data_IF_350572618908
#
_entry.id   IF_350572618908
#
_cell.length_a   1.000
_cell.length_b   1.000
_cell.length_c   1.000
_cell.angle_alpha   90.00
_cell.angle_beta   90.00
_cell.angle_gamma   90.00
#
_symmetry.space_group_name_H-M   'P 1'
#
loop_
_entity.id
_entity.type
_entity.pdbx_description
1 polymer ?
#
# COMPACT_ATOMS: atom_id res chain seq x y z
N UNK A 1 2.93 14.86 18.45
CA UNK A 1 3.18 15.72 17.53
C UNK A 1 4.26 16.94 17.97
N UNK A 2 4.76 17.09 18.68
CA UNK A 2 5.61 17.93 19.17
C UNK A 2 6.91 18.10 18.35
N UNK A 3 7.89 16.76 18.74
CA UNK A 3 9.03 16.25 17.99
C UNK A 3 8.92 16.29 16.60
N UNK A 4 8.33 15.81 16.23
CA UNK A 4 7.70 15.85 14.68
C UNK A 4 7.34 16.90 14.28
N UNK A 5 6.96 18.52 14.55
CA UNK A 5 6.27 19.31 14.30
C UNK A 5 8.01 19.74 14.17
N UNK A 6 8.84 20.07 15.49
CA UNK A 6 10.27 20.77 15.39
C UNK A 6 10.59 19.99 15.26
N UNK A 7 11.09 18.86 14.60
CA UNK A 7 11.68 18.01 13.82
C UNK A 7 11.54 18.41 11.94
N UNK A 8 10.33 18.39 11.66
CA UNK A 8 9.76 19.29 10.65
C UNK A 8 10.22 20.94 10.24
N UNK A 9 9.97 21.83 11.11
CA UNK A 9 10.38 22.89 11.18
C UNK A 9 11.56 23.10 10.96
N UNK A 10 12.65 22.22 11.45
CA UNK A 10 14.35 22.30 11.25
C UNK A 10 14.62 22.07 10.35
N UNK A 11 14.30 21.07 9.87
CA UNK A 11 14.41 20.85 8.50
C UNK A 11 13.89 21.43 7.46
N UNK A 12 12.60 22.16 7.34
CA UNK A 12 12.42 23.05 6.35
C UNK A 12 12.87 24.63 6.61
N UNK A 13 13.38 24.51 7.40
CA UNK A 13 13.79 26.16 7.81
C UNK A 13 15.35 26.14 6.78
N UNK A 14 15.90 24.70 6.67
CA UNK A 14 16.70 24.76 5.70
C UNK A 14 16.72 24.33 4.07
N UNK A 15 15.61 23.88 4.08
CA UNK A 15 15.08 23.43 2.76
C UNK A 15 14.82 25.36 1.78
N UNK A 16 13.91 25.91 2.69
CA UNK A 16 13.43 26.94 2.57
C UNK A 16 14.55 28.26 1.99
N UNK A 17 15.54 28.03 2.92
CA UNK A 17 16.66 28.91 2.71
C UNK A 17 17.56 28.76 1.81
N UNK A 18 17.54 27.53 0.91
CA UNK A 18 18.30 27.32 -0.45
C UNK A 18 17.29 27.08 -1.44
N UNK A 19 15.99 27.68 -1.57
CA UNK A 19 14.84 27.82 -2.37
C UNK A 19 14.52 26.38 -3.08
N UNK A 20 14.31 24.96 -2.36
CA UNK A 20 13.80 23.87 -2.47
C UNK A 20 12.93 23.04 -2.00
N UNK A 21 12.26 22.38 -2.17
CA UNK A 21 11.33 21.47 -1.14
C UNK A 21 11.88 20.14 -0.28
N UNK A 22 11.23 19.95 0.22
CA UNK A 22 11.47 18.97 1.33
C UNK A 22 10.89 17.37 1.02
N UNK A 23 11.26 16.51 0.81
CA UNK A 23 10.83 14.89 0.32
C UNK A 23 10.71 14.31 1.57
N UNK A 24 9.78 13.16 1.86
CA UNK A 24 9.31 13.01 2.71
C UNK A 24 9.21 11.29 2.11
N UNK A 25 10.22 10.75 2.51
CA UNK A 25 10.32 8.88 2.25
C UNK A 25 9.34 8.26 3.08
N UNK A 26 9.00 7.14 2.14
CA UNK A 26 7.75 6.07 2.74
C UNK A 26 6.94 6.95 3.47
N UNK A 27 5.88 8.12 2.57
CA UNK A 27 4.95 8.13 3.44
C UNK A 27 3.57 7.53 3.51
N UNK A 28 3.67 6.43 3.19
CA UNK A 28 2.13 5.59 2.31
C UNK A 28 1.51 5.32 3.90
N UNK A 29 2.53 5.27 5.35
CA UNK A 29 1.92 4.90 6.43
C UNK A 29 1.64 5.85 7.47
N UNK A 30 2.02 6.98 6.77
CA UNK A 30 1.39 8.05 7.36
C UNK A 30 0.02 8.61 7.72
N UNK A 31 -0.51 8.90 9.13
CA UNK A 31 -1.66 9.53 9.30
C UNK A 31 -2.05 10.91 8.55
N UNK A 32 -3.34 11.09 8.80
CA UNK A 32 -3.83 12.29 7.70
C UNK A 32 -3.51 13.84 8.63
N UNK A 33 -3.36 13.52 10.09
CA UNK A 33 -2.87 14.96 11.13
C UNK A 33 -1.18 14.48 10.95
N UNK A 34 -0.55 14.07 10.41
CA UNK A 34 0.92 13.95 10.22
C UNK A 34 0.92 14.77 8.95
N UNK A 35 0.05 14.84 7.54
CA UNK A 35 0.36 14.87 6.44
C UNK A 35 -0.01 16.68 6.61
N UNK A 36 -1.47 16.87 7.19
CA UNK A 36 -1.55 18.21 7.66
C UNK A 36 -0.58 18.77 8.83
N UNK A 37 0.13 18.76 9.68
CA UNK A 37 1.16 18.96 10.05
C UNK A 37 2.53 19.41 8.83
N UNK A 38 2.84 18.99 8.24
CA UNK A 38 3.68 18.93 7.43
C UNK A 38 3.06 20.05 6.42
N UNK A 39 2.09 19.96 5.72
CA UNK A 39 1.58 21.15 4.62
C UNK A 39 1.47 22.35 5.69
N UNK A 40 1.27 22.44 6.51
CA UNK A 40 1.31 23.49 7.00
C UNK A 40 2.50 23.73 7.93
N UNK A 41 3.27 23.24 8.00
CA UNK A 41 4.75 24.01 8.20
C UNK A 41 5.60 24.33 7.05
N UNK A 42 5.34 23.62 5.73
CA UNK A 42 6.26 23.73 4.48
C UNK A 42 5.29 25.00 3.61
N UNK A 43 4.31 25.60 3.46
CA UNK A 43 3.17 25.82 2.97
C UNK A 43 3.03 24.99 1.28
N UNK A 44 2.62 23.66 1.95
CA UNK A 44 2.51 22.60 0.82
C UNK A 44 3.28 22.41 -0.23
N UNK A 45 4.65 23.34 0.32
CA UNK A 45 6.22 22.99 -0.67
C UNK A 45 6.44 21.49 -0.12
N UNK A 46 5.86 20.50 -0.48
CA UNK A 46 7.42 18.91 -0.08
C UNK A 46 6.54 18.12 -1.25
N UNK A 47 7.31 17.11 -1.05
CA UNK A 47 6.99 15.60 -2.28
C UNK A 47 7.05 14.43 -1.43
N UNK A 48 6.21 13.92 -1.46
CA UNK A 48 5.41 12.84 -0.90
C UNK A 48 6.01 11.30 -1.67
N UNK A 49 6.58 10.33 -0.95
CA UNK A 49 7.18 9.44 -2.09
C UNK A 49 6.02 7.98 -1.37
N UNK A 50 5.02 7.79 -2.37
CA UNK A 50 3.86 6.49 -1.58
C UNK A 50 3.94 5.09 -2.45
N UNK A 51 5.22 4.73 -2.64
CA UNK A 51 4.83 3.52 -3.91
C UNK A 51 4.63 2.63 -2.69
N UNK A 52 4.51 2.18 -1.87
CA UNK A 52 3.63 1.40 -0.70
C UNK A 52 2.45 1.75 -1.15
N UNK A 53 1.85 2.70 -1.37
CA UNK A 53 0.08 2.56 -1.29
C UNK A 53 -0.20 2.28 -2.74
N UNK A 54 0.27 2.41 -3.81
CA UNK A 54 0.49 1.56 -5.06
C UNK A 54 -0.23 0.17 -5.25
N UNK A 55 0.84 -0.82 -4.19
CA UNK A 55 0.55 -1.91 -4.38
C UNK A 55 -0.78 -2.32 -3.59
N UNK A 56 -0.75 -1.21 -2.38
CA UNK A 56 -2.23 -1.51 -1.98
C UNK A 56 -2.72 -0.92 -2.05
N UNK A 57 -3.40 -0.43 -3.14
CA UNK A 57 -4.32 0.27 -3.81
C UNK A 57 -4.85 -0.67 -5.29
N UNK A 58 -3.50 -1.19 -5.73
CA UNK A 58 -3.61 -2.71 -6.13
C UNK A 58 -4.37 -3.88 -5.96
N UNK A 59 -4.11 -3.94 -5.01
CA UNK A 59 -4.60 -5.06 -3.61
C UNK A 59 -6.38 -4.89 -3.94
N UNK A 60 -6.62 -3.83 -3.30
CA UNK A 60 -8.00 -3.26 -3.37
C UNK A 60 -8.68 -3.04 -4.80
N UNK A 61 -8.40 -3.11 -5.77
CA UNK A 61 -8.96 -2.94 -7.25
C UNK A 61 -8.87 -4.45 -7.46
N UNK A 62 -7.87 -5.25 -7.47
CA UNK A 62 -7.99 -6.66 -7.44
C UNK A 62 -9.13 -7.64 -6.50
N UNK A 63 -9.17 -7.35 -5.44
CA UNK A 63 -10.34 -7.66 -4.60
C UNK A 63 -11.46 -7.78 -5.08
N UNK A 64 -11.57 -6.19 -5.18
CA UNK A 64 -12.98 -5.32 -5.82
C UNK A 64 -13.53 -6.22 -7.11
N UNK A 65 -12.67 -6.25 -7.88
CA UNK A 65 -12.75 -6.59 -9.75
C UNK A 65 -13.78 -7.94 -9.41
N UNK A 66 -14.88 -7.88 -10.32
CA UNK A 66 -15.85 -9.05 -10.49
C UNK A 66 -15.16 -10.08 -11.79
N UNK A 67 -14.03 -9.37 -12.33
CA UNK A 67 -13.00 -10.39 -13.26
C UNK A 67 -12.63 -11.49 -12.94
N UNK A 68 -12.65 -12.69 -13.17
CA UNK A 68 -11.88 -14.14 -12.51
C UNK A 68 -10.42 -14.23 -12.58
N UNK A 69 -9.83 -13.59 -14.07
CA UNK A 69 -8.52 -13.56 -13.76
C UNK A 69 -7.64 -12.54 -12.72
N UNK A 70 -8.65 -11.47 -12.69
CA UNK A 70 -8.14 -10.55 -11.44
C UNK A 70 -8.34 -11.24 -10.18
N UNK A 71 -9.32 -11.90 -9.92
CA UNK A 71 -9.45 -12.45 -8.81
C UNK A 71 -8.62 -13.51 -8.70
N UNK A 72 -8.01 -14.37 -9.32
CA UNK A 72 -6.99 -15.30 -9.06
C UNK A 72 -5.53 -14.71 -9.10
N UNK A 73 -5.65 -13.51 -9.63
CA UNK A 73 -3.88 -13.26 -9.28
C UNK A 73 -3.93 -12.08 -7.50
N UNK A 74 -5.48 -11.90 -7.33
CA UNK A 74 -5.90 -11.41 -5.66
C UNK A 74 -5.29 -12.37 -4.56
N UNK A 75 -5.64 -13.98 -5.01
CA UNK A 75 -6.13 -15.18 -4.36
C UNK A 75 -4.67 -15.62 -4.33
N UNK A 76 -3.48 -15.29 -5.50
CA UNK A 76 -1.91 -15.83 -5.63
C UNK A 76 -1.26 -14.98 -4.89
N UNK A 77 -1.68 -13.76 -4.34
CA UNK A 77 -0.73 -12.29 -4.22
C UNK A 77 -1.19 -12.55 -2.89
N UNK A 78 -2.19 -12.89 -1.93
CA UNK A 78 -2.72 -12.96 -1.00
C UNK A 78 -2.18 -13.65 -0.35
N UNK A 79 -2.24 -14.77 -0.57
CA UNK A 79 -1.41 -16.35 -0.21
C UNK A 79 -0.30 -16.66 -0.12
N UNK A 80 0.79 -15.51 -1.06
CA UNK A 80 2.27 -15.61 -1.36
C UNK A 80 2.40 -14.97 0.47
N UNK A 81 1.75 -13.35 0.41
CA UNK A 81 1.99 -12.55 1.23
C UNK A 81 1.35 -13.25 2.81
N UNK A 82 0.44 -14.20 2.95
CA UNK A 82 0.78 -14.99 4.29
C UNK A 82 1.45 -16.45 4.54
N UNK A 83 2.08 -16.57 3.29
CA UNK A 83 3.01 -17.76 3.81
C UNK A 83 4.20 -16.71 4.24
N UNK A 84 4.63 -15.72 3.80
CA UNK A 84 5.79 -14.64 3.98
C UNK A 84 5.33 -14.20 5.65
N UNK A 85 4.30 -13.98 5.92
CA UNK A 85 3.82 -13.63 7.24
C UNK A 85 3.79 -14.71 8.24
N UNK A 86 3.75 -16.20 7.55
CA UNK A 86 3.92 -17.39 8.91
C UNK A 86 5.01 -17.66 8.33
N UNK A 87 6.00 -17.16 7.74
CA UNK A 87 7.40 -17.92 7.91
C UNK A 87 8.25 -16.64 8.38
N UNK A 88 7.82 -15.13 8.62
CA UNK A 88 8.32 -13.97 9.43
C UNK A 88 8.13 -14.56 10.94
N UNK A 89 6.83 -15.08 11.00
CA UNK A 89 6.88 -15.52 12.65
C UNK A 89 7.73 -16.49 13.61
N UNK A 90 8.52 -17.10 12.57
CA UNK A 90 9.56 -17.93 13.10
C UNK A 90 10.72 -17.59 12.24
N UNK A 91 11.08 -16.89 12.18
CA UNK A 91 12.59 -16.04 11.08
C UNK A 91 13.48 -16.62 13.04
N UNK A 92 14.48 -16.66 11.95
CA UNK A 92 16.24 -16.78 13.39
C UNK A 92 15.97 -15.04 13.61
N UNK A 93 15.93 -14.34 13.03
CA UNK A 93 16.06 -12.52 13.18
C UNK A 93 15.50 -12.50 14.39
N UNK A 94 15.13 -12.04 15.44
CA UNK A 94 14.86 -11.67 16.64
C UNK A 94 13.72 -10.63 16.22
N UNK A 95 14.26 -9.43 15.03
CA UNK A 95 13.35 -8.20 15.13
C UNK A 95 12.73 -8.84 13.75
N UNK A 96 12.75 -9.19 12.76
CA UNK A 96 11.85 -10.34 11.81
C UNK A 96 10.84 -10.94 12.46
N UNK A 97 11.11 -11.54 13.07
CA UNK A 97 10.05 -12.37 14.11
C UNK A 97 9.30 -11.75 14.88
N UNK A 98 9.94 -10.44 16.04
CA UNK A 98 8.57 -9.92 16.41
C UNK A 98 7.88 -8.71 15.68
N UNK A 99 8.56 -8.59 14.64
CA UNK A 99 7.41 -7.29 13.27
C UNK A 99 6.51 -8.49 13.03
N UNK A 100 6.47 -9.76 12.44
CA UNK A 100 5.87 -10.39 12.12
C UNK A 100 4.53 -11.05 12.76
N UNK A 101 5.30 -11.32 14.05
CA UNK A 101 4.03 -11.27 14.79
C UNK A 101 3.17 -10.14 15.47
N UNK A 102 3.82 -9.27 15.70
CA UNK A 102 2.99 -7.74 15.54
C UNK A 102 2.00 -7.75 14.88
N UNK A 103 2.13 -8.36 13.52
CA UNK A 103 1.41 -7.79 12.04
C UNK A 103 -0.12 -8.95 12.10
N UNK A 104 0.83 -10.06 12.40
CA UNK A 104 -0.22 -11.33 12.62
C UNK A 104 -1.24 -11.35 13.57
N UNK A 105 -0.61 -10.80 15.19
CA UNK A 105 -1.58 -10.36 16.37
C UNK A 105 -2.46 -10.00 15.86
N UNK A 106 -2.37 -8.42 15.29
CA UNK A 106 -3.31 -7.51 15.31
C UNK A 106 -3.94 -7.85 13.94
N UNK A 107 -3.66 -8.27 13.24
CA UNK A 107 -5.11 -8.99 12.16
C UNK A 107 -5.98 -9.92 12.75
N UNK A 108 -5.50 -11.13 13.26
CA UNK A 108 -5.97 -11.89 14.06
C UNK A 108 -6.82 -11.20 15.30
N UNK A 109 -6.57 -10.44 16.27
CA UNK A 109 -7.26 -9.58 17.10
C UNK A 109 -8.23 -9.33 16.30
N UNK A 110 -8.26 -8.16 15.35
CA UNK A 110 -9.26 -7.25 14.60
C UNK A 110 -10.26 -7.91 14.04
N UNK A 111 -9.96 -9.57 13.63
CA UNK A 111 -10.84 -10.86 13.30
C UNK A 111 -11.45 -11.06 14.49
N UNK A 112 -11.07 -10.83 15.72
CA UNK A 112 -11.85 -11.88 16.79
C UNK A 112 -10.90 -12.80 17.09
N UNK A 113 -9.99 -12.78 16.85
CA UNK A 113 -9.12 -14.53 17.08
C UNK A 113 -8.52 -14.29 18.31
N UNK A 114 -8.02 -15.67 19.16
CA UNK A 114 -6.99 -15.55 20.02
C UNK A 114 -5.04 -15.49 19.19
N UNK A 115 -4.56 -14.64 19.13
CA UNK A 115 -3.24 -14.05 18.77
C UNK A 115 -1.98 -15.24 19.02
N UNK A 116 -2.68 -16.26 19.92
CA UNK A 116 -1.91 -17.40 20.95
C UNK A 116 -1.60 -18.10 19.38
N UNK A 117 -2.17 -18.50 18.71
CA UNK A 117 -1.98 -19.67 17.83
C UNK A 117 -1.17 -19.38 17.17
N UNK A 118 0.62 -18.94 17.31
CA UNK A 118 1.22 -19.17 17.11
C UNK A 118 2.48 -20.09 17.77
N UNK A 119 1.67 -21.22 18.64
CA UNK A 119 2.43 -22.08 19.01
C UNK A 119 3.22 -23.13 18.22
N UNK A 120 3.08 -22.94 16.78
CA UNK A 120 3.68 -23.60 15.48
C UNK A 120 3.20 -23.19 14.16
N UNK A 121 4.36 -22.88 13.04
CA UNK A 121 3.71 -22.59 11.50
C UNK A 121 2.28 -22.84 10.91
N UNK A 122 2.23 -24.48 11.09
CA UNK A 122 0.78 -24.85 10.46
C UNK A 122 -0.24 -24.09 11.55
N UNK A 123 -0.39 -24.26 12.85
CA UNK A 123 -1.41 -23.61 13.49
C UNK A 123 -1.76 -21.98 13.40
N UNK A 124 -0.86 -21.15 12.66
CA UNK A 124 -0.53 -19.33 12.79
C UNK A 124 -1.41 -19.71 11.25
N UNK A 125 -0.77 -20.96 10.24
CA UNK A 125 -1.32 -20.64 9.20
C UNK A 125 -2.33 -21.27 9.24
N UNK A 126 -3.06 -22.29 9.47
CA UNK A 126 -4.96 -22.25 9.57
C UNK A 126 -5.76 -21.59 9.89
N UNK A 127 -5.21 -20.73 10.95
CA UNK A 127 -5.41 -19.46 11.55
C UNK A 127 -5.87 -18.20 10.59
N UNK A 128 -5.13 -17.82 9.91
CA UNK A 128 -4.93 -17.10 8.58
C UNK A 128 -5.74 -17.46 7.44
N UNK A 129 -6.04 -18.39 7.49
CA UNK A 129 -6.11 -19.35 5.90
C UNK A 129 -7.96 -19.26 6.47
N UNK A 130 -8.20 -19.51 7.79
CA UNK A 130 -9.79 -19.45 7.79
C UNK A 130 -10.14 -17.77 8.13
N UNK A 131 -9.64 -16.74 7.82
CA UNK A 131 -10.05 -15.51 7.45
C UNK A 131 -10.47 -15.54 6.31
N UNK A 132 -11.42 -14.29 6.06
CA UNK A 132 -11.97 -13.73 4.72
C UNK A 132 -10.56 -13.11 4.37
N UNK A 133 -10.78 -13.17 2.64
CA UNK A 133 -9.24 -12.56 2.41
C UNK A 133 -9.45 -11.15 2.23
N UNK A 134 -9.14 -9.83 2.69
CA UNK A 134 -9.13 -8.65 2.62
C UNK A 134 -7.30 -7.76 2.30
N UNK A 135 -7.63 -6.90 1.70
CA UNK A 135 -6.58 -5.85 1.14
C UNK A 135 -5.58 -4.98 2.71
N UNK A 136 -7.39 -5.00 3.86
CA UNK A 136 -7.26 -4.14 5.18
C UNK A 136 -6.32 -5.46 6.16
N UNK A 137 -6.04 -6.51 5.90
CA UNK A 137 -4.97 -7.10 6.93
C UNK A 137 -3.86 -6.47 7.39
N UNK A 138 -3.47 -6.32 8.32
CA UNK A 138 -1.86 -5.66 8.73
C UNK A 138 -0.66 -6.88 7.92
N UNK A 139 -0.92 -7.84 8.34
CA UNK A 139 0.55 -8.39 7.68
C UNK A 139 0.15 -8.39 6.23
N UNK A 140 -0.75 -8.46 5.29
CA UNK A 140 -1.59 -8.36 3.98
C UNK A 140 -0.46 -6.72 3.60
N UNK A 141 -1.09 -5.33 3.84
CA UNK A 141 -0.50 -4.37 3.93
C UNK A 141 0.76 -3.79 3.92
N UNK A 142 1.62 -4.71 5.20
CA UNK A 142 3.22 -4.66 5.59
C UNK A 142 3.94 -5.55 4.47
N UNK A 143 3.44 -6.67 3.70
CA UNK A 143 4.32 -7.71 3.25
C UNK A 143 3.83 -7.60 1.01
N UNK A 144 2.93 -6.55 0.89
CA UNK A 144 2.08 -7.22 -0.17
C UNK A 144 3.17 -6.78 -1.29
N UNK A 145 4.10 -5.57 -1.29
CA UNK A 145 4.80 -5.30 -2.07
C UNK A 145 5.80 -6.78 -2.42
N UNK A 146 6.40 -7.54 -1.77
CA UNK A 146 7.30 -8.49 -1.93
C UNK A 146 7.42 -9.13 -3.03
N UNK A 147 5.60 -9.38 -3.28
CA UNK A 147 5.03 -10.37 -4.00
C UNK A 147 5.60 -9.80 -5.29
N UNK A 148 5.40 -8.78 -6.05
CA UNK A 148 5.91 -7.70 -7.09
C UNK A 148 7.20 -7.55 -6.96
N UNK A 149 8.06 -7.92 -6.29
CA UNK A 149 9.60 -8.23 -6.19
C UNK A 149 10.11 -9.27 -6.38
N UNK A 150 9.69 -10.10 -5.29
CA UNK A 150 9.83 -11.51 -5.87
C UNK A 150 9.49 -12.50 -7.11
N UNK A 151 10.03 -13.36 -7.32
CA UNK A 151 10.18 -14.18 -8.70
C UNK A 151 9.10 -15.55 -7.81
N UNK A 152 9.88 -16.01 -6.95
CA UNK A 152 8.92 -17.86 -7.19
C UNK A 152 8.52 -18.06 -5.44
N UNK A 153 7.69 -17.26 -4.85
CA UNK A 153 7.09 -17.71 -3.79
C UNK A 153 7.49 -17.53 -2.57
N UNK A 154 8.85 -17.65 -2.57
CA UNK A 154 9.99 -17.04 -1.73
C UNK A 154 10.47 -15.60 -1.75
N UNK A 155 10.80 -14.41 -0.81
CA UNK A 155 11.16 -13.48 -1.08
C UNK A 155 13.10 -13.90 -0.63
N UNK A 156 13.41 -14.42 -2.08
CA UNK A 156 14.87 -14.37 -1.61
C UNK A 156 15.54 -12.68 -1.69
N UNK A 157 16.17 -12.53 -0.56
CA UNK A 157 16.52 -11.17 -0.01
C UNK A 157 17.00 -10.90 -1.53
N UNK A 158 16.98 -10.24 -2.36
CA UNK A 158 17.45 -9.17 -3.52
C UNK A 158 16.40 -7.85 -3.11
N UNK A 159 17.54 -7.12 -2.80
CA UNK A 159 16.66 -5.80 -2.55
C UNK A 159 16.21 -5.03 -3.80
N UNK A 160 16.96 -5.84 -5.00
CA UNK A 160 16.21 -5.51 -6.35
C UNK A 160 15.14 -6.07 -7.05
N UNK A 161 14.84 -7.23 -6.04
CA UNK A 161 13.58 -8.01 -6.41
C UNK A 161 14.36 -8.85 -7.92
N UNK A 162 13.16 -9.92 -8.17
CA UNK A 162 13.94 -10.89 -9.15
C UNK A 162 14.08 -10.58 -10.73
N UNK A 163 15.03 -10.36 -11.35
CA UNK A 163 14.91 -10.22 -12.70
C UNK A 163 15.06 -11.45 -13.73
N UNK A 164 14.84 -12.38 -13.15
CA UNK A 164 14.69 -14.04 -13.60
C UNK A 164 13.57 -13.84 -14.68
N UNK A 165 13.41 -14.49 -15.73
CA UNK A 165 12.22 -14.93 -16.45
C UNK A 165 10.50 -15.21 -15.88
N UNK A 166 10.90 -15.75 -14.46
CA UNK A 166 9.92 -15.90 -13.30
C UNK A 166 9.69 -14.89 -12.38
N UNK A 167 10.22 -13.76 -12.57
CA UNK A 167 10.03 -12.54 -12.08
C UNK A 167 9.06 -12.10 -12.41
N UNK A 168 9.74 -11.89 -14.04
CA UNK A 168 9.12 -11.23 -14.64
C UNK A 168 7.33 -11.61 -15.44
N UNK A 169 7.23 -12.68 -15.21
CA UNK A 169 5.97 -13.96 -15.60
C UNK A 169 5.05 -13.33 -14.49
N UNK A 170 5.47 -13.03 -13.23
CA UNK A 170 4.81 -12.53 -12.49
C UNK A 170 4.21 -10.71 -12.22
N UNK A 171 5.14 -10.19 -12.79
CA UNK A 171 5.21 -8.86 -13.32
C UNK A 171 4.08 -8.50 -14.64
N UNK A 172 4.24 -9.54 -15.24
CA UNK A 172 3.06 -9.08 -16.36
C UNK A 172 2.14 -10.03 -16.03
N UNK A 173 1.79 -10.22 -15.15
CA UNK A 173 0.37 -11.02 -14.50
C UNK A 173 -0.36 -9.20 -14.57
N UNK A 174 0.48 -8.44 -13.62
CA UNK A 174 0.11 -7.36 -13.33
C UNK A 174 -0.15 -6.13 -14.32
N UNK A 175 0.11 -6.40 -15.46
CA UNK A 175 0.65 -5.49 -17.10
C UNK A 175 -1.29 -6.16 -17.95
N UNK A 176 -1.13 -7.37 -17.16
CA UNK A 176 -2.53 -7.90 -18.33
C UNK A 176 -4.07 -7.95 -17.08
N UNK A 177 -3.90 -7.25 -16.34
CA UNK A 177 -5.28 -7.19 -15.31
C UNK A 177 -6.19 -6.22 -16.52
N UNK A 178 -7.60 -6.98 -15.92
CA UNK A 178 -9.20 -6.67 -17.01
C UNK A 178 -9.07 -5.21 -16.72
N UNK A 179 -9.88 -4.45 -17.94
CA UNK A 179 -9.83 -3.20 -17.85
C UNK A 179 -10.77 -2.68 -16.70
N UNK A 180 -11.66 -3.16 -16.08
CA UNK A 180 -11.91 -3.36 -14.84
C UNK A 180 -10.99 -3.17 -13.85
N UNK A 181 -10.04 -3.69 -13.51
CA UNK A 181 -8.97 -3.79 -12.27
C UNK A 181 -8.51 -2.77 -12.34
N UNK A 182 -8.10 -2.53 -13.88
CA UNK A 182 -7.41 -0.76 -14.40
C UNK A 182 -8.13 0.19 -14.09
N UNK A 183 -9.33 0.07 -14.46
CA UNK A 183 -10.00 1.77 -13.88
C UNK A 183 -9.93 1.54 -12.31
N UNK A 184 -10.48 0.48 -11.73
CA UNK A 184 -10.56 0.62 -10.41
C UNK A 184 -9.32 1.10 -9.76
N UNK A 185 -8.47 0.50 -9.87
CA UNK A 185 -7.12 1.04 -9.45
C UNK A 185 -6.57 2.12 -9.76
N UNK A 186 -6.57 2.64 -11.13
CA UNK A 186 -6.66 4.11 -11.76
C UNK A 186 -7.58 4.78 -10.75
N UNK A 187 -8.21 4.97 -10.61
CA UNK A 187 -9.40 5.61 -9.50
C UNK A 187 -9.09 6.00 -8.35
N UNK A 188 -8.64 4.47 -7.15
CA UNK A 188 -8.54 4.31 -6.45
C UNK A 188 -7.29 4.89 -6.04
N UNK A 189 -6.30 5.05 -7.08
CA UNK A 189 -4.37 6.02 -6.86
C UNK A 189 -4.79 7.53 -7.05
N UNK A 190 -6.16 7.60 -7.72
CA UNK A 190 -6.16 9.14 -8.05
C UNK A 190 -7.11 9.67 -6.61
N UNK A 191 -7.79 8.99 -6.11
CA UNK A 191 -8.85 9.88 -4.79
C UNK A 191 -7.77 9.65 -3.50
N UNK A 192 -6.54 8.68 -3.58
CA UNK A 192 -5.32 8.85 -2.95
C UNK A 192 -4.43 10.02 -3.11
N UNK A 193 -4.24 10.48 -4.24
CA UNK A 193 -3.63 11.97 -4.42
C UNK A 193 -4.22 12.88 -3.93
N UNK A 194 -5.76 12.41 -4.16
CA UNK A 194 -6.44 13.75 -3.93
C UNK A 194 -6.49 14.12 -2.40
N UNK A 195 -6.88 12.83 -1.82
CA UNK A 195 -6.64 12.91 -0.04
C UNK A 195 -5.38 13.73 0.50
N UNK A 196 -4.27 13.03 -0.58
CA UNK A 196 -3.01 13.91 0.20
C UNK A 196 -2.94 15.30 -0.19
N UNK A 197 -3.14 15.61 -1.24
CA UNK A 197 -3.49 17.04 -1.90
C UNK A 197 -4.26 17.83 -1.19
N UNK A 198 -5.54 17.45 -0.39
CA UNK A 198 -6.22 18.23 0.79
C UNK A 198 -5.93 17.92 1.95
N UNK A 199 -5.44 17.03 2.67
CA UNK A 199 -5.04 16.90 3.63
C UNK A 199 -3.37 18.09 3.65
N UNK A 200 -2.91 17.88 2.66
CA UNK A 200 -1.39 18.88 3.04
C UNK A 200 -1.93 20.41 2.24
N UNK A 201 -3.21 20.48 2.03
CA UNK A 201 -3.36 21.95 1.98
C UNK A 201 -3.01 22.46 0.24
N UNK A 202 -2.54 21.33 -0.61
CA UNK A 202 -2.56 21.92 -1.72
C UNK A 202 -3.99 21.99 -2.11
N UNK A 203 -4.82 21.40 -2.21
CA UNK A 203 -5.74 21.62 -2.45
C UNK A 203 -7.10 21.89 -1.63
N UNK A 204 -8.07 22.80 -2.12
CA UNK A 204 -9.20 22.53 -1.12
C UNK A 204 -10.06 21.69 -1.23
N UNK A 205 -11.26 21.06 0.03
CA UNK A 205 -11.83 19.81 0.03
C UNK A 205 -13.38 19.88 -1.24
N UNK A 206 -13.86 21.02 -0.84
CA UNK A 206 -14.38 21.63 -2.23
C UNK A 206 -14.00 21.16 -3.57
N UNK A 207 -12.40 20.89 -3.99
CA UNK A 207 -12.25 20.71 -5.07
C UNK A 207 -11.57 19.03 -6.07
N UNK A 208 -11.53 18.91 -4.17
CA UNK A 208 -10.95 17.09 -3.89
C UNK A 208 -12.38 16.26 -4.44
N UNK A 209 -13.38 17.46 -3.79
CA UNK A 209 -14.98 15.95 -3.50
C UNK A 209 -15.68 16.11 -5.31
N UNK A 210 -14.99 17.28 -5.65
CA UNK A 210 -15.73 17.29 -7.35
C UNK A 210 -14.98 16.90 -8.00
N UNK A 211 -13.40 16.45 -8.19
CA UNK A 211 -12.92 15.99 -8.88
C UNK A 211 -13.18 14.24 -8.33
N UNK A 212 -13.42 14.05 -7.70
CA UNK A 212 -13.68 12.84 -6.81
C UNK A 212 -14.70 11.84 -7.75
N UNK A 213 -15.69 13.10 -7.66
CA UNK A 213 -17.59 12.50 -8.06
C UNK A 213 -17.15 12.74 -9.81
N UNK A 214 -16.37 13.27 -9.81
CA UNK A 214 -15.69 12.86 -11.81
C UNK A 214 -15.00 11.71 -12.14
N UNK A 215 -13.69 11.38 -11.47
CA UNK A 215 -13.13 10.20 -11.37
C UNK A 215 -14.02 9.06 -11.10
N UNK A 216 -15.57 9.28 -10.23
CA UNK A 216 -16.36 7.67 -10.66
C UNK A 216 -17.36 7.53 -11.45
N UNK A 217 -17.63 8.82 -12.39
CA UNK A 217 -18.20 8.91 -13.34
C UNK A 217 -17.91 8.01 -14.39
N UNK A 218 -16.78 7.71 -14.74
CA UNK A 218 -15.82 7.22 -15.67
C UNK A 218 -16.27 5.73 -15.78
N UNK A 219 -16.30 4.63 -16.62
CA UNK A 219 -17.10 3.41 -17.10
C UNK A 219 -16.38 2.20 -17.21
N UNK A 220 -14.93 3.16 -18.26
CA UNK A 220 -13.72 2.38 -18.65
C UNK A 220 -12.45 3.04 -18.45
N UNK A 221 -11.27 2.05 -18.36
CA UNK A 221 -10.11 2.56 -18.50
C UNK A 221 -9.72 3.72 -19.52
N UNK A 222 -10.11 3.33 -20.56
CA UNK A 222 -9.84 3.86 -21.98
C UNK A 222 -10.73 5.65 -21.41
N UNK A 223 -11.89 6.15 -21.13
CA UNK A 223 -12.46 6.96 -21.08
C UNK A 223 -11.56 7.71 -19.80
N UNK A 224 -11.07 7.17 -18.53
CA UNK A 224 -10.39 7.62 -17.52
C UNK A 224 -9.26 8.33 -18.21
N UNK A 225 -8.59 7.26 -19.15
CA UNK A 225 -7.07 7.49 -19.15
C UNK A 225 -7.38 9.16 -20.26
N UNK A 226 -8.22 9.09 -21.38
CA UNK A 226 -8.28 10.32 -22.19
C UNK A 226 -8.88 11.43 -21.28
N UNK A 227 -9.66 11.43 -20.48
CA UNK A 227 -10.71 12.68 -19.61
C UNK A 227 -9.61 13.27 -18.46
N UNK A 228 -8.02 12.14 -18.55
CA UNK A 228 -7.26 12.85 -17.52
C UNK A 228 -6.03 13.38 -18.78
N UNK A 229 -5.90 13.38 -19.84
CA UNK A 229 -4.69 13.82 -20.41
C UNK A 229 -5.39 15.66 -21.19
N UNK A 230 -6.27 15.36 -20.99
CA UNK A 230 -7.32 16.91 -21.94
C UNK A 230 -7.19 17.87 -20.22
#
# INVERSE_FOLDING_TARGET
NDELRAMVTRSWNVCEKFGVSIGFHSGSGKSAENYRLVGEITGSNLEIKTSGRYTYEMGRALHASTNDADQALWRDWYAFTLDLAVAGCFAEDETERKMAREFVSETLSTAGMSPEVYADPNSGRAALEALELSPDHVFWFEYNFLYVLAANGRAEKSALGDHSPAGYRQRARFYSISDEGRLRFAQNVAKYVLFLAETTGLATPDRCQTAIAELEAYQSFADFHSGIAD
#
